data_IF_111687822837
#
_entry.id   IF_111687822837
#
_cell.length_a   1.000
_cell.length_b   1.000
_cell.length_c   1.000
_cell.angle_alpha   90.00
_cell.angle_beta   90.00
_cell.angle_gamma   90.00
#
_symmetry.space_group_name_H-M   'P 1'
#
loop_
_entity.id
_entity.type
_entity.pdbx_description
1 polymer ?
#
# COMPACT_ATOMS: atom_id res chain seq x y z
N UNK A 1 12.46 -29.68 -6.81
CA UNK A 1 11.67 -28.91 -6.63
C UNK A 1 12.17 -28.00 -5.86
N UNK A 2 11.84 -26.44 -6.82
CA UNK A 2 11.98 -25.29 -6.26
C UNK A 2 11.31 -24.99 -4.83
N UNK A 3 12.15 -24.45 -4.37
CA UNK A 3 12.04 -24.28 -2.84
C UNK A 3 11.26 -23.25 -2.81
N UNK A 4 10.17 -22.93 -2.04
CA UNK A 4 8.72 -21.58 -2.87
C UNK A 4 9.31 -20.76 -1.81
N UNK A 5 9.19 -19.50 -2.32
CA UNK A 5 9.63 -18.37 -1.55
C UNK A 5 8.75 -18.07 -0.52
N UNK A 6 9.47 -17.74 1.17
CA UNK A 6 8.53 -17.25 2.25
C UNK A 6 8.10 -16.01 1.87
N UNK A 7 6.68 -16.04 2.31
CA UNK A 7 5.86 -14.96 2.37
C UNK A 7 6.56 -14.01 3.45
N UNK A 8 6.53 -12.31 3.19
CA UNK A 8 7.14 -11.28 4.34
C UNK A 8 6.49 -10.94 4.46
N UNK A 9 5.47 -10.71 5.90
CA UNK A 9 4.82 -10.71 7.22
C UNK A 9 5.24 -9.46 7.70
N UNK A 10 4.00 -8.49 8.10
CA UNK A 10 4.30 -7.51 9.11
C UNK A 10 4.15 -7.72 9.99
N UNK A 11 4.95 -7.45 11.48
CA UNK A 11 4.12 -7.46 12.77
C UNK A 11 2.80 -7.93 12.91
N UNK A 12 2.39 -8.93 13.63
CA UNK A 12 0.92 -8.45 14.17
C UNK A 12 0.32 -7.19 14.61
N UNK A 13 -0.65 -6.77 13.94
CA UNK A 13 -1.30 -5.12 14.20
C UNK A 13 -1.46 -4.76 15.75
N UNK A 14 -0.66 -3.88 16.05
CA UNK A 14 -1.18 -3.63 17.60
C UNK A 14 -2.58 -2.53 17.50
N UNK A 15 -2.20 -1.56 16.51
CA UNK A 15 -3.23 -0.61 16.41
C UNK A 15 -3.09 0.05 14.65
N UNK A 16 -4.15 -0.73 14.45
CA UNK A 16 -4.50 -0.72 12.84
C UNK A 16 -4.78 0.41 12.58
N UNK A 17 -5.23 1.31 13.41
CA UNK A 17 -5.74 2.77 12.97
C UNK A 17 -5.01 3.43 12.60
N UNK A 18 -3.87 3.51 13.64
CA UNK A 18 -3.03 4.52 13.73
C UNK A 18 -1.85 3.59 12.57
N UNK A 19 -1.64 2.89 12.34
CA UNK A 19 -0.57 2.34 11.07
C UNK A 19 -0.97 2.35 9.89
N UNK A 20 -2.72 2.70 9.91
CA UNK A 20 -3.40 3.46 8.54
C UNK A 20 -3.27 5.02 8.00
N UNK A 21 -3.13 5.59 9.21
CA UNK A 21 -3.12 6.91 9.71
C UNK A 21 -1.42 7.75 9.58
N UNK A 22 -0.47 6.60 9.51
CA UNK A 22 0.89 6.41 8.49
C UNK A 22 0.73 6.17 7.29
N UNK A 23 -0.02 5.06 6.77
CA UNK A 23 0.35 4.98 5.75
C UNK A 23 -0.43 5.78 4.74
N UNK A 24 -1.42 6.77 5.13
CA UNK A 24 -2.32 7.67 4.24
C UNK A 24 -1.29 8.57 4.40
N UNK A 25 -0.92 8.87 5.30
CA UNK A 25 0.39 10.14 4.89
C UNK A 25 1.52 10.24 4.32
N UNK A 26 2.28 8.99 4.22
CA UNK A 26 3.24 8.43 3.34
C UNK A 26 3.29 8.20 2.25
N UNK A 27 1.79 7.34 1.75
CA UNK A 27 1.20 7.12 0.56
C UNK A 27 1.01 8.57 -0.31
N UNK A 28 0.19 9.55 0.75
CA UNK A 28 0.28 10.92 -0.10
C UNK A 28 1.24 11.70 -0.21
N UNK A 29 2.16 11.40 0.48
CA UNK A 29 3.22 12.40 0.11
C UNK A 29 4.18 11.47 -0.76
N UNK A 30 4.37 10.58 -1.57
CA UNK A 30 4.39 9.51 -2.48
C UNK A 30 3.84 9.83 -3.59
N UNK A 31 2.72 10.02 -3.92
CA UNK A 31 1.65 10.11 -4.64
C UNK A 31 1.97 12.09 -5.03
N UNK A 32 2.41 12.34 -4.00
CA UNK A 32 2.58 14.59 -4.50
C UNK A 32 3.83 14.61 -4.92
N UNK A 33 4.91 13.42 -4.47
CA UNK A 33 6.07 13.49 -5.15
C UNK A 33 6.09 12.66 -6.53
N UNK A 34 5.76 11.95 -6.49
CA UNK A 34 6.05 11.04 -8.15
C UNK A 34 4.73 11.81 -9.31
N UNK A 35 3.83 11.98 -8.78
CA UNK A 35 2.75 12.81 -9.38
C UNK A 35 2.29 14.37 -9.38
N UNK A 36 1.34 15.04 -10.18
CA UNK A 36 0.99 16.15 -10.16
C UNK A 36 -0.12 16.34 -8.48
N UNK A 37 0.22 17.02 -7.85
CA UNK A 37 -0.59 17.38 -6.40
C UNK A 37 -1.80 17.55 -6.99
N UNK A 38 -2.99 16.59 -6.23
CA UNK A 38 -4.23 17.26 -6.48
C UNK A 38 -4.91 16.30 -5.72
N UNK A 39 -6.56 16.83 -5.60
CA UNK A 39 -7.57 16.50 -4.54
C UNK A 39 -7.66 15.33 -4.82
N UNK A 40 -7.65 14.60 -6.00
CA UNK A 40 -7.78 12.89 -6.18
C UNK A 40 -6.64 11.95 -5.37
N UNK A 41 -5.66 12.62 -5.37
CA UNK A 41 -4.32 12.10 -4.13
C UNK A 41 -4.45 11.62 -2.59
N UNK A 42 -4.95 12.72 -2.45
CA UNK A 42 -5.70 12.32 -1.26
C UNK A 42 -7.26 11.47 -0.98
N UNK A 43 -7.64 11.42 -1.99
CA UNK A 43 -9.23 10.53 -2.14
C UNK A 43 -8.39 9.22 -2.16
N UNK A 44 -7.30 9.28 -3.16
CA UNK A 44 -6.88 7.59 -3.36
C UNK A 44 -6.18 7.47 -2.38
N UNK A 45 -5.06 8.18 -1.46
CA UNK A 45 -4.48 7.49 -0.38
C UNK A 45 -5.08 7.14 0.66
N UNK A 46 -6.66 7.69 0.75
CA UNK A 46 -7.42 7.79 1.87
C UNK A 46 -8.26 6.52 1.44
N UNK A 47 -8.47 5.67 0.28
CA UNK A 47 -9.20 4.71 -0.03
C UNK A 47 -8.30 3.37 0.19
N UNK A 48 -7.53 3.33 -0.52
CA UNK A 48 -5.90 2.42 -0.30
C UNK A 48 -5.73 2.04 1.33
N UNK A 49 -5.70 3.26 1.69
CA UNK A 49 -5.45 3.00 3.16
C UNK A 49 -6.59 2.30 4.07
N UNK A 50 -7.76 2.69 3.42
CA UNK A 50 -9.25 2.30 4.58
C UNK A 50 -9.40 0.91 4.34
N UNK A 51 -8.60 0.37 2.87
CA UNK A 51 -8.33 -1.46 2.25
C UNK A 51 -7.04 -1.98 3.83
N UNK A 52 -6.10 -1.26 3.67
CA UNK A 52 -5.24 -1.85 4.57
C UNK A 52 -5.76 -2.28 5.97
N UNK A 53 -6.36 -0.97 6.67
CA UNK A 53 -7.11 -1.08 7.93
C UNK A 53 -7.64 -2.28 7.92
N UNK A 54 -8.57 -2.62 7.16
CA UNK A 54 -10.07 -2.99 7.49
C UNK A 54 -9.02 -4.77 7.39
N UNK A 55 -8.05 -5.11 6.45
CA UNK A 55 -7.65 -6.33 6.37
C UNK A 55 -6.43 -6.61 7.76
N UNK A 56 -5.81 -5.82 8.10
CA UNK A 56 -5.18 -5.39 9.25
C UNK A 56 -5.99 -6.07 10.39
N UNK A 57 -7.70 -5.30 10.62
CA UNK A 57 -8.05 -6.05 11.58
C UNK A 57 -8.33 -7.58 11.66
N UNK A 58 -8.86 -7.67 10.36
CA UNK A 58 -8.92 -8.70 9.55
C UNK A 58 -8.25 -10.03 9.94
N UNK A 59 -6.90 -9.20 11.04
CA UNK A 59 -5.76 -10.43 11.51
C UNK A 59 -4.94 -10.61 10.12
N UNK A 60 -4.65 -9.86 8.72
CA UNK A 60 -3.64 -10.29 7.65
C UNK A 60 -3.04 -9.56 8.04
N UNK A 61 -1.67 -10.61 8.04
CA UNK A 61 -0.29 -9.48 8.25
C UNK A 61 0.87 -10.08 6.85
N UNK A 62 0.21 -10.71 5.66
CA UNK A 62 1.36 -11.49 4.78
C UNK A 62 1.08 -9.76 3.77
N UNK A 63 2.21 -9.01 3.36
CA UNK A 63 2.02 -8.47 2.51
C UNK A 63 1.65 -8.17 0.86
N UNK A 64 2.15 -9.49 0.42
CA UNK A 64 1.30 -9.74 -0.92
C UNK A 64 -0.30 -9.98 -0.70
N UNK A 65 -0.80 -10.87 0.22
CA UNK A 65 -2.25 -10.63 0.55
C UNK A 65 -3.27 -9.40 0.72
N UNK A 66 -2.25 -8.33 1.53
CA UNK A 66 -2.38 -6.54 1.56
C UNK A 66 -2.21 -5.99 0.47
N UNK A 67 -1.21 -6.01 -0.16
CA UNK A 67 -0.94 -5.85 -1.81
C UNK A 67 -2.05 -6.02 -2.79
N UNK A 68 -2.60 -7.17 -2.91
CA UNK A 68 -3.75 -7.70 -3.41
C UNK A 68 -5.14 -7.65 -3.20
N UNK A 69 -5.40 -7.44 -1.89
CA UNK A 69 -6.53 -6.32 -1.62
C UNK A 69 -6.82 -5.30 -2.31
N UNK A 70 -5.87 -4.99 -2.32
CA UNK A 70 -5.45 -2.87 -2.28
C UNK A 70 -5.97 -3.13 -4.31
N UNK A 71 -5.36 -3.81 -4.58
CA UNK A 71 -5.39 -3.51 -5.79
C UNK A 71 -6.77 -4.26 -6.58
N UNK A 72 -7.04 -5.58 -5.77
CA UNK A 72 -8.40 -5.64 -6.35
C UNK A 72 -9.74 -4.61 -6.16
N UNK A 73 -9.14 -4.05 -4.95
CA UNK A 73 -10.63 -2.96 -4.33
C UNK A 73 -10.64 -2.05 -5.04
N UNK A 74 -9.00 -1.71 -5.06
CA UNK A 74 -9.12 -0.19 -6.41
C UNK A 74 -9.13 -0.29 -7.82
N UNK A 75 -9.46 -1.54 -8.43
CA UNK A 75 -10.32 -1.71 -9.64
C UNK A 75 -12.12 -1.07 -9.70
N UNK A 76 -12.20 -1.09 -8.71
CA UNK A 76 -13.69 -0.55 -8.75
C UNK A 76 -13.56 1.15 -8.60
N UNK A 77 -12.52 1.79 -8.42
CA UNK A 77 -12.37 3.38 -8.17
C UNK A 77 -12.20 3.69 -9.67
N UNK A 78 -12.94 5.26 -9.64
CA UNK A 78 -12.91 5.89 -10.91
C UNK A 78 -11.15 6.14 -10.67
N UNK A 79 -10.12 6.47 -11.61
CA UNK A 79 -9.27 6.85 -11.99
C UNK A 79 -9.11 7.58 -13.03
N UNK A 80 -9.96 7.94 -13.71
CA UNK A 80 -10.38 9.17 -14.80
C UNK A 80 -9.71 10.72 -14.49
N UNK A 81 -9.73 10.94 -13.46
CA UNK A 81 -8.97 11.97 -12.53
C UNK A 81 -7.35 12.01 -12.62
N UNK A 82 -6.69 11.05 -12.59
CA UNK A 82 -5.38 10.65 -12.34
C UNK A 82 -4.32 10.35 -13.35
N UNK A 83 -3.27 10.41 -13.05
CA UNK A 83 -2.66 10.19 -14.07
C UNK A 83 -2.02 8.37 -13.69
N UNK A 84 -2.05 7.88 -13.00
CA UNK A 84 -2.07 6.55 -12.49
C UNK A 84 -3.49 5.90 -12.43
N UNK A 85 -3.33 4.20 -12.06
CA UNK A 85 -3.94 3.37 -12.00
C UNK A 85 -3.77 2.53 -10.21
N UNK A 86 -4.32 1.55 -9.97
CA UNK A 86 -5.05 0.89 -8.98
C UNK A 86 -3.45 0.13 -8.48
N UNK A 87 -2.65 -0.70 -9.96
CA UNK A 87 -1.09 -0.97 -9.79
C UNK A 87 -0.37 -0.17 -9.10
N UNK A 88 -0.19 1.34 -9.92
CA UNK A 88 0.57 2.41 -9.22
C UNK A 88 0.45 2.25 -7.73
N UNK A 89 -0.52 2.97 -7.43
CA UNK A 89 -0.55 2.58 -5.47
C UNK A 89 -0.74 1.13 -4.93
N UNK A 90 -1.00 0.10 -5.68
CA UNK A 90 -0.68 -1.10 -4.94
C UNK A 90 0.45 -1.56 -4.82
N UNK A 91 1.86 -0.69 -6.29
CA UNK A 91 2.89 -0.90 -5.89
C UNK A 91 4.10 0.05 -4.85
N UNK A 92 3.34 1.12 -5.05
CA UNK A 92 3.67 2.27 -3.74
C UNK A 92 3.68 1.76 -2.48
N UNK A 93 2.50 1.17 -2.22
CA UNK A 93 2.22 0.37 -0.71
C UNK A 93 3.03 -0.74 -0.21
N UNK A 94 3.32 -1.09 -1.69
CA UNK A 94 4.24 -2.52 -1.06
C UNK A 94 5.80 -1.99 -0.82
N UNK A 95 6.28 -1.17 -1.38
CA UNK A 95 7.60 -0.17 -1.32
C UNK A 95 7.65 0.39 0.13
N UNK A 96 6.37 1.53 0.43
CA UNK A 96 6.32 1.75 1.96
C UNK A 96 6.32 0.86 2.85
N UNK A 97 5.64 -0.65 2.70
CA UNK A 97 5.81 -1.19 3.66
C UNK A 97 6.88 -2.26 3.43
N UNK A 98 7.73 -2.70 2.72
CA UNK A 98 8.86 -3.19 2.61
C UNK A 98 9.62 -2.05 3.79
N UNK A 99 9.81 -0.73 3.45
CA UNK A 99 10.61 0.08 3.84
C UNK A 99 10.80 0.31 5.17
N UNK A 100 9.05 0.56 6.21
CA UNK A 100 8.78 -0.07 6.94
C UNK A 100 9.23 -1.11 7.87
N UNK A 101 9.77 -2.23 7.51
CA UNK A 101 10.50 -3.61 7.89
C UNK A 101 11.72 -3.18 7.99
N UNK A 102 12.39 -2.21 7.64
CA UNK A 102 13.83 -1.75 7.15
C UNK A 102 13.95 -2.84 6.11
N UNK A 103 13.17 -3.57 5.12
CA UNK A 103 13.83 -3.63 3.75
C UNK A 103 14.16 -2.72 2.87
N UNK A 104 15.15 -2.04 2.47
CA UNK A 104 15.54 -1.18 1.54
C UNK A 104 15.03 -2.16 0.18
N UNK A 105 15.29 -1.16 -0.79
CA UNK A 105 15.11 -1.25 -1.65
C UNK A 105 15.48 -2.00 -2.49
N UNK A 106 15.80 -3.39 -2.99
CA UNK A 106 16.60 -3.60 -3.62
C UNK A 106 17.49 -3.64 -5.08
N UNK A 107 17.34 -2.25 -5.53
CA UNK A 107 17.73 -1.42 -6.39
C UNK A 107 18.95 -2.26 -7.15
N UNK A 108 19.40 -3.39 -8.39
CA UNK A 108 20.65 -3.06 -8.79
C UNK A 108 21.35 -2.29 -9.17
N UNK A 109 22.92 -2.05 -8.92
CA UNK A 109 23.15 -1.27 -9.10
C UNK A 109 23.79 -1.47 -10.62
#
# INVERSE_FOLDING_TARGET
MSESIAPITLPPAKNPEQEGQWLQQTLLAWLDSEFIPEAANEQIAKRATQIYVRQRMEGENDVGSLVIAIVTEMQAYDFSKSFYGEFAIANAVSDLLLESLGIDKCCGE
#
